data_IF_158066331961
#
_entry.id   IF_158066331961
#
_cell.length_a   1.000
_cell.length_b   1.000
_cell.length_c   1.000
_cell.angle_alpha   90.00
_cell.angle_beta   90.00
_cell.angle_gamma   90.00
#
_symmetry.space_group_name_H-M   'P 1'
#
loop_
_entity.id
_entity.type
_entity.pdbx_description
1 polymer ?
#
# COMPACT_ATOMS: atom_id res chain seq x y z
N UNK A 1 -18.71 -17.66 11.78
CA UNK A 1 -19.14 -16.41 12.20
C UNK A 1 -19.55 -16.08 13.51
N UNK A 2 -20.29 -17.04 14.13
CA UNK A 2 -20.03 -16.88 15.30
C UNK A 2 -18.75 -17.10 16.30
N UNK A 3 -17.84 -17.89 15.49
CA UNK A 3 -15.89 -17.21 15.93
C UNK A 3 -15.89 -16.25 16.01
N UNK A 4 -16.57 -15.62 14.83
CA UNK A 4 -15.72 -13.97 14.67
C UNK A 4 -17.23 -13.25 15.40
N UNK A 5 -17.48 -13.50 16.71
CA UNK A 5 -18.82 -12.79 17.12
C UNK A 5 -19.71 -11.72 16.43
N UNK A 6 -20.03 -12.55 14.90
CA UNK A 6 -21.15 -12.29 14.15
C UNK A 6 -22.33 -13.15 14.51
N UNK A 7 -23.28 -12.25 14.19
CA UNK A 7 -24.51 -12.91 14.15
C UNK A 7 -24.99 -13.90 12.88
N UNK A 8 -25.11 -15.35 13.63
CA UNK A 8 -25.03 -16.16 12.54
C UNK A 8 -26.50 -15.88 11.22
N UNK A 9 -25.96 -16.22 9.74
CA UNK A 9 -27.03 -16.19 8.38
C UNK A 9 -27.82 -17.37 8.96
N UNK A 10 -28.98 -17.75 8.77
CA UNK A 10 -29.97 -18.64 8.61
C UNK A 10 -29.80 -19.19 6.61
N UNK A 11 -29.30 -20.12 6.32
CA UNK A 11 -29.80 -20.33 4.81
C UNK A 11 -30.64 -21.45 4.80
N UNK A 12 -32.09 -20.98 4.42
CA UNK A 12 -32.76 -22.21 3.83
C UNK A 12 -32.87 -23.16 2.67
N UNK A 13 -33.50 -24.38 2.82
CA UNK A 13 -33.19 -25.09 1.90
C UNK A 13 -33.24 -25.07 0.27
N UNK A 14 -34.28 -24.28 0.02
CA UNK A 14 -33.52 -23.43 -1.36
C UNK A 14 -33.30 -21.93 -1.34
N UNK A 15 -32.09 -22.03 -0.70
CA UNK A 15 -31.63 -20.51 -0.90
C UNK A 15 -30.22 -20.87 -0.41
N UNK A 16 -29.37 -19.49 -1.50
CA UNK A 16 -28.15 -19.64 -1.42
C UNK A 16 -27.27 -18.00 -0.68
N UNK A 17 -26.29 -18.10 0.14
CA UNK A 17 -25.17 -16.97 -0.27
C UNK A 17 -24.39 -16.50 -0.84
N UNK A 18 -24.34 -15.55 -1.35
CA UNK A 18 -22.54 -15.65 -2.14
C UNK A 18 -21.43 -14.82 -0.97
N UNK A 19 -20.54 -15.36 -0.85
CA UNK A 19 -19.55 -14.87 0.12
C UNK A 19 -18.48 -14.69 -1.00
N UNK A 20 -17.58 -13.32 -0.59
CA UNK A 20 -16.50 -13.48 -1.00
C UNK A 20 -15.33 -11.96 0.21
N UNK A 21 -14.60 -12.61 0.21
CA UNK A 21 -12.75 -12.15 0.75
C UNK A 21 -12.39 -11.20 0.09
N UNK A 22 -12.53 -10.99 -1.32
CA UNK A 22 -12.23 -9.74 -1.73
C UNK A 22 -13.02 -8.48 -1.91
N UNK A 23 -12.96 -7.34 -1.21
CA UNK A 23 -13.13 -6.10 -1.05
C UNK A 23 -13.82 -5.54 -2.21
N UNK A 24 -14.61 -4.28 -2.17
CA UNK A 24 -14.73 -3.26 -2.77
C UNK A 24 -16.06 -3.78 -3.91
N UNK A 25 -15.23 -3.80 -5.10
CA UNK A 25 -16.39 -3.83 -5.87
C UNK A 25 -17.40 -5.19 -6.73
N UNK A 26 -16.40 -6.13 -6.16
CA UNK A 26 -16.92 -7.09 -5.92
C UNK A 26 -18.14 -7.83 -5.41
N UNK A 27 -17.66 -7.28 -4.05
CA UNK A 27 -19.09 -7.24 -3.14
C UNK A 27 -20.23 -6.67 -3.41
N UNK A 28 -19.71 -5.56 -3.73
CA UNK A 28 -20.97 -4.87 -4.50
C UNK A 28 -21.95 -5.16 -5.38
N UNK A 29 -20.90 -5.92 -6.24
CA UNK A 29 -21.63 -6.56 -7.09
C UNK A 29 -22.43 -7.76 -6.92
N UNK A 30 -21.79 -8.68 -5.97
CA UNK A 30 -22.85 -9.48 -5.42
C UNK A 30 -24.22 -9.34 -4.47
N UNK A 31 -23.70 -8.36 -3.89
CA UNK A 31 -24.76 -7.29 -2.89
C UNK A 31 -26.02 -7.00 -3.96
N UNK A 32 -25.78 -6.49 -5.02
CA UNK A 32 -26.64 -6.08 -6.10
C UNK A 32 -27.24 -7.29 -6.93
N UNK A 33 -26.42 -8.28 -6.92
CA UNK A 33 -27.26 -9.61 -7.68
C UNK A 33 -28.25 -10.35 -6.72
N UNK A 34 -27.74 -10.53 -5.05
CA UNK A 34 -28.86 -10.79 -4.17
C UNK A 34 -29.80 -9.83 -4.39
N UNK A 35 -29.26 -8.25 -3.69
CA UNK A 35 -30.45 -7.64 -3.87
C UNK A 35 -31.65 -7.55 -4.90
N UNK A 36 -31.53 -7.91 -6.18
CA UNK A 36 -31.83 -7.82 -7.20
C UNK A 36 -32.78 -9.17 -7.24
N UNK A 37 -32.67 -9.90 -6.41
CA UNK A 37 -33.61 -11.33 -5.98
C UNK A 37 -33.05 -12.29 -7.06
N UNK A 38 -32.19 -12.27 -7.77
CA UNK A 38 -31.50 -13.29 -8.95
C UNK A 38 -31.65 -14.79 -8.42
N UNK A 39 -31.66 -15.69 -9.27
CA UNK A 39 -31.78 -17.18 -8.83
C UNK A 39 -30.58 -17.65 -9.28
N UNK A 40 -30.23 -18.70 -8.87
CA UNK A 40 -28.87 -19.49 -9.36
C UNK A 40 -29.71 -21.15 -8.89
N UNK A 41 -29.01 -21.26 -10.48
CA UNK A 41 -29.55 -23.27 -10.26
C UNK A 41 -28.11 -23.84 -10.21
N UNK A 42 -28.40 -24.77 -8.74
CA UNK A 42 -27.65 -25.62 -8.65
C UNK A 42 -27.81 -27.13 -8.89
N UNK A 43 -27.37 -28.00 -9.73
CA UNK A 43 -27.84 -29.61 -9.77
C UNK A 43 -29.58 -29.20 -9.91
N UNK A 44 -30.02 -28.84 -10.57
CA UNK A 44 -31.77 -28.68 -10.74
C UNK A 44 -32.76 -28.02 -9.87
N UNK A 45 -31.59 -27.99 -8.94
CA UNK A 45 -32.42 -27.09 -7.64
C UNK A 45 -32.71 -25.31 -8.11
N UNK A 46 -33.42 -24.76 -8.28
CA UNK A 46 -33.44 -23.27 -8.35
C UNK A 46 -33.53 -22.76 -7.05
N UNK A 47 -32.15 -21.96 -6.78
CA UNK A 47 -32.05 -21.08 -4.96
C UNK A 47 -32.94 -19.61 -5.29
N UNK A 48 -32.85 -18.98 -4.04
CA UNK A 48 -33.22 -17.28 -3.90
C UNK A 48 -32.04 -17.02 -3.00
N UNK A 49 -31.92 -16.14 -3.25
CA UNK A 49 -31.09 -15.26 -2.05
C UNK A 49 -31.68 -15.39 -0.82
N UNK A 50 -30.66 -15.90 0.22
CA UNK A 50 -30.80 -15.29 1.75
C UNK A 50 -30.92 -14.39 2.11
N UNK A 51 -30.21 -13.65 2.09
CA UNK A 51 -29.84 -11.98 2.27
C UNK A 51 -30.15 -11.09 0.84
N UNK A 52 -30.43 -9.80 1.20
CA UNK A 52 -30.13 -8.88 0.12
C UNK A 52 -28.24 -8.38 0.10
N UNK A 53 -27.67 -8.93 0.92
CA UNK A 53 -25.98 -8.33 1.15
C UNK A 53 -25.15 -9.66 1.22
N UNK A 54 -23.99 -9.78 0.40
CA UNK A 54 -23.42 -10.37 0.75
C UNK A 54 -22.35 -10.28 1.88
N UNK A 55 -21.86 -11.42 1.99
CA UNK A 55 -21.02 -11.55 3.53
C UNK A 55 -19.35 -11.30 2.82
N UNK A 56 -18.84 -10.47 3.40
CA UNK A 56 -17.76 -9.77 3.52
C UNK A 56 -16.73 -11.24 3.78
N UNK A 57 -17.61 -12.03 5.01
CA UNK A 57 -16.75 -12.63 6.19
C UNK A 57 -16.45 -14.00 5.55
N UNK A 58 -16.02 -13.70 4.53
CA UNK A 58 -15.22 -15.89 4.44
C UNK A 58 -13.71 -16.01 4.63
N UNK A 59 -13.22 -15.20 5.71
CA UNK A 59 -11.70 -15.14 5.88
C UNK A 59 -11.37 -16.16 6.98
N UNK A 60 -12.51 -17.24 7.06
CA UNK A 60 -12.82 -18.66 8.14
C UNK A 60 -11.99 -19.35 6.46
N UNK A 61 -12.36 -19.15 5.68
CA UNK A 61 -11.50 -20.21 4.78
C UNK A 61 -10.27 -20.12 3.70
N UNK A 62 -9.96 -18.75 4.01
CA UNK A 62 -8.89 -18.16 3.24
C UNK A 62 -7.82 -18.57 3.80
N UNK A 63 -6.77 -19.55 3.26
CA UNK A 63 -5.52 -20.24 3.33
C UNK A 63 -4.77 -19.08 3.12
N UNK A 64 -4.75 -17.70 2.73
CA UNK A 64 -3.73 -16.53 2.55
C UNK A 64 -4.03 -15.32 3.48
N UNK A 65 -3.13 -14.62 3.91
CA UNK A 65 -3.15 -13.64 4.40
C UNK A 65 -3.51 -12.36 3.09
N UNK A 66 -3.89 -12.71 1.81
CA UNK A 66 -4.19 -11.73 0.89
C UNK A 66 -6.04 -12.41 0.67
N UNK A 67 -6.85 -11.96 0.48
CA UNK A 67 -8.23 -12.47 0.58
C UNK A 67 -8.20 -13.19 -1.32
N UNK A 68 -8.20 -14.38 -0.86
CA UNK A 68 -8.31 -15.42 -1.91
C UNK A 68 -9.62 -15.95 -2.49
N UNK A 69 -10.71 -15.44 -2.14
CA UNK A 69 -11.87 -15.95 -2.45
C UNK A 69 -12.85 -15.19 -3.11
N UNK A 70 -12.64 -15.02 -4.51
CA UNK A 70 -13.23 -14.05 -5.46
C UNK A 70 -14.88 -14.56 -5.26
N UNK A 71 -15.47 -15.54 -4.96
CA UNK A 71 -16.68 -16.06 -4.46
C UNK A 71 -17.07 -17.30 -4.21
N UNK A 72 -17.84 -17.48 -3.07
CA UNK A 72 -18.59 -18.82 -3.04
C UNK A 72 -19.48 -18.91 -3.10
N UNK A 73 -20.70 -19.70 -3.09
CA UNK A 73 -21.43 -20.05 -3.26
C UNK A 73 -22.13 -20.66 -1.61
N UNK A 74 -22.84 -20.40 -0.69
CA UNK A 74 -22.96 -20.80 0.27
C UNK A 74 -24.77 -21.65 0.26
N UNK A 75 -24.66 -23.09 0.60
CA UNK A 75 -26.17 -23.32 0.84
C UNK A 75 -26.16 -24.44 1.74
N UNK A 76 -27.87 -24.43 2.47
CA UNK A 76 -27.88 -25.75 3.38
C UNK A 76 -27.23 -27.11 2.82
N UNK A 77 -27.06 -27.81 4.46
CA UNK A 77 -26.03 -29.22 4.52
C UNK A 77 -27.15 -30.44 3.30
N UNK A 78 -27.87 -29.93 3.59
CA UNK A 78 -29.64 -31.15 3.22
C UNK A 78 -29.38 -30.73 1.25
N UNK A 79 -29.31 -29.88 0.70
CA UNK A 79 -28.84 -29.63 -0.37
C UNK A 79 -27.60 -30.31 -0.69
N UNK A 80 -26.52 -30.38 -0.37
CA UNK A 80 -25.51 -30.65 -0.46
C UNK A 80 -25.19 -32.29 -0.49
N UNK A 81 -26.41 -32.87 0.64
CA UNK A 81 -26.32 -34.40 0.75
C UNK A 81 -27.14 -34.64 -0.02
N UNK A 82 -28.18 -34.29 -0.78
CA UNK A 82 -29.19 -34.44 -2.48
C UNK A 82 -27.97 -34.35 -3.98
N UNK A 83 -27.19 -33.53 -3.59
CA UNK A 83 -26.28 -33.55 -5.17
C UNK A 83 -25.28 -34.46 -5.08
N UNK A 84 -25.21 -35.18 -3.60
CA UNK A 84 -24.34 -36.15 -3.84
C UNK A 84 -22.77 -35.87 -4.16
N UNK A 85 -22.62 -34.68 -3.91
CA UNK A 85 -21.31 -34.13 -4.25
C UNK A 85 -20.22 -34.75 -3.36
N UNK A 86 -18.91 -35.32 -3.93
CA UNK A 86 -17.83 -35.16 -3.07
C UNK A 86 -17.27 -34.48 -2.87
N UNK A 87 -16.46 -33.92 -1.57
CA UNK A 87 -15.65 -32.69 -1.49
C UNK A 87 -14.71 -32.86 -1.55
N UNK A 88 -13.97 -31.90 -2.12
CA UNK A 88 -12.99 -31.41 -3.15
C UNK A 88 -11.81 -31.02 -1.80
N UNK A 89 -12.44 -30.12 -0.60
CA UNK A 89 -11.34 -30.48 0.12
C UNK A 89 -12.26 -30.01 2.07
N UNK A 90 -11.55 -30.35 2.95
CA UNK A 90 -12.80 -29.98 3.99
C UNK A 90 -11.49 -29.36 5.15
N UNK A 91 -11.79 -28.49 5.82
CA UNK A 91 -11.07 -27.41 7.05
C UNK A 91 -12.03 -27.26 8.02
N UNK A 92 -11.16 -28.21 9.24
CA UNK A 92 -11.51 -27.15 10.26
C UNK A 92 -10.88 -26.71 11.07
N UNK A 93 -11.70 -25.36 11.69
CA UNK A 93 -11.35 -24.08 12.24
C UNK A 93 -11.12 -23.97 13.73
N UNK A 94 -10.54 -24.10 14.56
CA UNK A 94 -10.16 -23.79 15.86
C UNK A 94 -9.65 -23.27 16.71
N UNK A 95 -10.63 -22.04 17.41
CA UNK A 95 -9.92 -21.03 18.27
C UNK A 95 -9.54 -21.69 19.18
N UNK A 96 -8.62 -20.91 19.84
CA UNK A 96 -7.80 -21.42 21.25
C UNK A 96 -8.93 -20.75 22.42
N UNK A 97 -8.66 -21.24 23.45
CA UNK A 97 -9.20 -20.68 24.99
C UNK A 97 -8.65 -19.34 25.39
N UNK A 98 -9.32 -18.65 25.99
CA UNK A 98 -9.20 -17.15 26.16
C UNK A 98 -8.05 -17.41 27.02
N UNK A 99 -6.93 -17.01 27.04
CA UNK A 99 -5.69 -16.90 28.48
C UNK A 99 -4.38 -18.12 27.99
N UNK A 100 -4.40 -18.61 26.38
CA UNK A 100 -3.70 -19.74 26.69
C UNK A 100 -2.68 -18.92 25.64
N UNK A 101 -1.49 -19.69 25.88
CA UNK A 101 -0.68 -19.41 24.51
C UNK A 101 -0.63 -19.48 23.78
N UNK A 102 -0.82 -18.80 22.61
CA UNK A 102 -1.20 -19.64 20.98
C UNK A 102 0.43 -19.77 20.76
N UNK A 103 1.48 -19.50 21.45
CA UNK A 103 3.13 -20.03 20.57
C UNK A 103 3.37 -21.46 20.75
N UNK A 104 3.19 -21.21 22.05
CA UNK A 104 3.33 -22.86 22.58
C UNK A 104 2.44 -24.12 22.19
N UNK A 105 1.28 -23.62 21.90
CA UNK A 105 -0.32 -24.60 21.48
C UNK A 105 -0.24 -24.41 20.14
N UNK A 106 0.43 -23.62 19.07
CA UNK A 106 0.70 -23.86 17.92
C UNK A 106 1.61 -25.02 17.27
N UNK A 107 2.98 -24.78 18.66
CA UNK A 107 3.90 -25.55 18.13
C UNK A 107 3.28 -26.99 18.40
N UNK A 108 2.99 -27.30 19.46
CA UNK A 108 2.56 -28.27 20.02
C UNK A 108 1.45 -29.20 18.99
N UNK A 109 0.56 -28.39 18.60
CA UNK A 109 -0.34 -28.74 17.61
C UNK A 109 0.26 -29.74 16.30
N UNK A 110 0.74 -28.46 15.81
CA UNK A 110 1.62 -29.00 14.48
C UNK A 110 2.50 -30.03 14.74
N UNK A 111 2.84 -30.42 15.99
CA UNK A 111 3.93 -31.81 15.52
C UNK A 111 2.92 -32.95 15.72
N UNK A 112 1.77 -33.04 16.80
CA UNK A 112 1.28 -34.15 17.09
C UNK A 112 0.37 -34.04 15.74
N UNK A 113 -0.27 -33.06 15.03
CA UNK A 113 -0.86 -33.25 13.79
C UNK A 113 0.40 -34.04 12.64
N UNK A 114 1.80 -33.44 12.10
CA UNK A 114 2.24 -34.43 12.08
C UNK A 114 2.90 -35.23 12.06
N UNK A 115 2.81 -35.73 13.21
CA UNK A 115 3.26 -36.59 13.67
C UNK A 115 2.22 -37.69 13.31
N UNK A 116 0.84 -37.25 13.71
CA UNK A 116 -0.47 -38.65 12.86
C UNK A 116 -0.10 -38.54 11.40
N UNK A 117 0.04 -37.61 10.50
CA UNK A 117 -0.30 -38.17 9.47
C UNK A 117 1.30 -38.75 8.88
N UNK A 118 2.30 -38.61 9.43
CA UNK A 118 3.35 -39.58 8.77
C UNK A 118 3.48 -41.13 9.98
N UNK A 119 2.53 -41.32 10.58
CA UNK A 119 2.52 -42.76 11.34
C UNK A 119 1.35 -43.48 10.63
N UNK A 120 0.68 -43.63 9.69
CA UNK A 120 -0.42 -44.33 9.37
C UNK A 120 0.25 -44.94 8.00
N UNK A 121 1.68 -45.09 7.78
CA UNK A 121 2.27 -45.44 6.24
C UNK A 121 1.13 -45.58 5.21
N UNK A 122 0.94 -44.43 5.22
CA UNK A 122 -0.51 -44.29 3.48
C UNK A 122 0.09 -43.16 3.24
N UNK A 123 0.65 -43.25 2.40
CA UNK A 123 1.03 -42.34 1.03
C UNK A 123 -0.16 -41.10 1.61
N UNK A 124 0.84 -39.83 1.89
CA UNK A 124 -0.54 -38.74 2.19
C UNK A 124 -1.87 -38.04 0.51
N UNK A 125 -2.54 -39.35 0.41
CA UNK A 125 -3.89 -38.88 -0.72
C UNK A 125 -4.14 -37.47 -0.68
N UNK A 126 -4.18 -37.02 0.42
CA UNK A 126 -4.48 -35.59 0.65
C UNK A 126 -3.61 -34.84 1.49
N UNK A 127 -2.90 -34.10 0.79
CA UNK A 127 -2.30 -32.84 1.85
C UNK A 127 -2.94 -31.82 2.76
N UNK A 128 -3.02 -32.37 3.98
CA UNK A 128 -3.59 -31.74 5.01
C UNK A 128 -2.43 -30.57 5.23
N UNK A 129 -2.95 -29.49 5.19
CA UNK A 129 -2.04 -28.05 5.70
C UNK A 129 -2.75 -27.48 7.10
N UNK A 130 -1.64 -27.76 7.93
CA UNK A 130 -2.28 -26.90 9.19
C UNK A 130 -1.34 -25.36 9.22
N UNK A 131 -2.04 -24.28 8.93
CA UNK A 131 -1.76 -22.96 9.40
C UNK A 131 -2.02 -22.54 10.45
N UNK A 132 -1.51 -21.52 11.10
CA UNK A 132 -1.50 -20.69 12.61
C UNK A 132 -1.96 -19.62 11.94
N UNK A 133 -2.59 -19.10 13.23
CA UNK A 133 -2.44 -17.66 12.49
C UNK A 133 -1.31 -16.63 12.79
N UNK A 134 -0.66 -17.20 13.92
CA UNK A 134 0.78 -16.29 13.76
C UNK A 134 1.50 -17.07 12.73
N UNK A 135 1.48 -17.90 12.01
CA UNK A 135 1.98 -18.31 11.02
C UNK A 135 1.61 -17.18 9.70
N UNK A 136 0.42 -17.07 9.66
CA UNK A 136 -0.02 -16.34 8.75
C UNK A 136 0.46 -14.66 8.34
N UNK A 137 0.10 -14.53 10.12
CA UNK A 137 0.60 -12.93 10.16
C UNK A 137 2.45 -13.01 9.75
N UNK A 138 2.87 -13.94 10.60
CA UNK A 138 4.75 -13.69 10.00
C UNK A 138 4.70 -13.71 8.92
N UNK A 139 3.98 -14.38 7.99
CA UNK A 139 4.11 -14.96 6.82
C UNK A 139 4.26 -13.11 6.01
N UNK A 140 3.14 -12.25 6.43
CA UNK A 140 2.28 -11.54 5.69
C UNK A 140 3.08 -10.38 6.04
N UNK A 141 4.26 -10.34 7.02
CA UNK A 141 4.58 -9.42 7.82
C UNK A 141 6.55 -9.48 7.38
N UNK A 142 6.64 -10.64 7.27
CA UNK A 142 8.31 -10.56 6.12
C UNK A 142 7.88 -10.46 4.82
N UNK A 143 6.27 -10.74 4.30
CA UNK A 143 6.08 -10.00 2.79
C UNK A 143 6.46 -8.86 2.55
N UNK A 144 5.23 -8.16 3.73
CA UNK A 144 5.81 -6.38 3.39
C UNK A 144 6.75 -5.85 3.65
N UNK A 145 7.35 -6.03 4.67
CA UNK A 145 8.74 -5.87 5.30
C UNK A 145 9.67 -5.81 3.99
N UNK A 146 9.71 -7.23 3.05
CA UNK A 146 10.86 -7.12 1.86
C UNK A 146 10.43 -6.37 1.16
N UNK A 147 8.68 -5.84 0.74
CA UNK A 147 8.83 -5.10 -0.15
C UNK A 147 8.63 -3.76 0.16
N UNK A 148 8.68 -3.34 1.69
CA UNK A 148 8.55 -2.22 1.81
C UNK A 148 9.87 -1.74 1.92
N UNK A 149 11.11 -2.53 2.24
CA UNK A 149 12.65 -2.25 2.03
C UNK A 149 12.60 -1.85 0.65
N UNK A 150 12.67 -2.74 -0.03
CA UNK A 150 12.98 -2.50 -1.48
C UNK A 150 12.19 -1.33 -2.22
N UNK A 151 10.79 -0.93 -1.77
CA UNK A 151 10.58 0.59 -2.20
C UNK A 151 11.15 1.67 -1.73
N UNK A 152 11.45 1.34 0.05
CA UNK A 152 12.32 2.67 0.56
C UNK A 152 13.90 2.50 0.03
N UNK A 153 14.61 1.84 -0.43
CA UNK A 153 15.94 1.62 -0.85
C UNK A 153 16.05 2.40 -2.41
N UNK A 154 14.62 1.93 -3.11
CA UNK A 154 14.79 2.18 -4.61
C UNK A 154 14.43 3.83 -4.86
N UNK A 155 13.29 3.87 -3.74
CA UNK A 155 12.98 5.56 -3.38
C UNK A 155 14.16 6.67 -2.93
N UNK A 156 15.28 6.11 -1.83
CA UNK A 156 16.18 6.89 -1.54
C UNK A 156 17.25 6.87 -2.87
N UNK A 157 17.42 6.17 -3.37
CA UNK A 157 18.57 6.17 -4.55
C UNK A 157 17.70 7.14 -5.60
N UNK A 158 16.77 6.96 -5.90
CA UNK A 158 16.08 7.73 -6.75
C UNK A 158 16.66 9.05 -6.26
N UNK A 159 15.77 9.76 -4.91
CA UNK A 159 15.79 10.73 -4.21
C UNK A 159 17.40 11.31 -4.65
N UNK A 160 18.55 10.44 -3.73
CA UNK A 160 19.66 11.22 -4.16
C UNK A 160 20.33 11.13 -5.54
N UNK A 161 20.08 10.82 -6.16
CA UNK A 161 20.16 10.64 -8.10
C UNK A 161 19.55 12.16 -8.27
N UNK A 162 18.23 12.24 -7.41
CA UNK A 162 17.42 13.62 -8.69
C UNK A 162 18.40 14.80 -7.53
N UNK A 163 18.69 14.57 -6.07
CA UNK A 163 19.53 15.67 -5.55
C UNK A 163 20.56 16.48 -6.16
N UNK A 164 21.76 15.21 -6.36
CA UNK A 164 22.51 15.68 -7.47
C UNK A 164 22.32 16.08 -8.42
N UNK A 165 21.83 15.53 -9.08
CA UNK A 165 21.47 16.32 -10.73
C UNK A 165 20.89 17.96 -10.42
N UNK A 166 19.61 17.80 -9.66
CA UNK A 166 19.35 19.36 -9.36
C UNK A 166 20.25 20.52 -8.69
N UNK A 167 21.49 19.76 -8.17
CA UNK A 167 22.70 20.60 -7.46
C UNK A 167 23.38 21.09 -8.53
N UNK A 168 23.96 20.34 -9.68
CA UNK A 168 24.62 20.45 -10.67
C UNK A 168 23.98 21.39 -11.64
N UNK A 169 22.77 21.36 -12.12
CA UNK A 169 21.85 22.15 -12.30
C UNK A 169 21.67 23.65 -12.05
N UNK A 170 21.54 23.63 -11.06
CA UNK A 170 21.94 25.25 -9.86
C UNK A 170 22.72 25.61 -9.94
N UNK A 171 24.08 24.71 -9.76
CA UNK A 171 25.31 25.24 -9.35
C UNK A 171 25.91 25.72 -11.11
N UNK A 172 25.08 25.53 -12.21
CA UNK A 172 25.78 25.82 -13.58
C UNK A 172 24.91 26.97 -13.53
N UNK A 173 23.92 27.22 -13.61
CA UNK A 173 22.65 28.10 -13.59
C UNK A 173 22.75 29.32 -13.12
N UNK A 174 23.40 29.29 -11.93
CA UNK A 174 23.83 30.54 -10.76
C UNK A 174 25.85 31.05 -11.60
N UNK A 175 26.23 30.00 -12.03
CA UNK A 175 28.04 30.09 -12.45
C UNK A 175 27.42 31.26 -13.73
N UNK A 176 26.66 30.67 -14.69
CA UNK A 176 25.91 31.39 -16.01
C UNK A 176 25.87 32.59 -15.60
N UNK A 177 24.42 32.56 -14.80
CA UNK A 177 23.66 33.66 -14.17
C UNK A 177 24.77 34.99 -13.45
N UNK A 178 25.72 34.58 -13.15
CA UNK A 178 26.67 35.49 -12.42
C UNK A 178 26.82 36.68 -12.77
N UNK A 179 27.45 37.05 -14.59
CA UNK A 179 27.16 38.06 -15.29
C UNK A 179 26.13 39.34 -14.92
N UNK A 180 25.01 38.32 -15.13
CA UNK A 180 23.76 39.11 -15.03
C UNK A 180 23.52 39.32 -13.67
N UNK A 181 24.14 39.42 -12.55
CA UNK A 181 23.39 39.46 -11.15
C UNK A 181 24.85 40.80 -10.89
N UNK A 182 25.80 40.85 -11.46
CA UNK A 182 27.07 41.38 -11.19
C UNK A 182 26.52 43.06 -12.61
N UNK A 183 25.91 42.52 -13.19
CA UNK A 183 25.29 43.90 -14.18
C UNK A 183 24.10 44.58 -13.58
N UNK A 184 23.19 43.76 -12.78
CA UNK A 184 22.25 44.20 -11.92
C UNK A 184 22.71 45.70 -10.20
N UNK A 185 23.80 44.50 -10.00
CA UNK A 185 24.48 45.47 -8.85
C UNK A 185 25.48 46.70 -9.57
N UNK A 186 25.71 46.63 -10.44
CA UNK A 186 25.92 47.75 -11.27
C UNK A 186 25.44 48.84 -11.66
N UNK A 187 23.97 48.93 -11.51
CA UNK A 187 22.72 49.76 -12.15
C UNK A 187 22.21 50.01 -10.60
N UNK A 188 23.11 49.40 -10.14
CA UNK A 188 22.28 50.10 -8.21
C UNK A 188 21.40 49.13 -7.27
N UNK A 189 20.55 47.79 -8.12
CA UNK A 189 19.93 47.18 -7.61
C UNK A 189 20.70 46.47 -5.99
N UNK A 190 19.66 46.95 -5.20
CA UNK A 190 20.20 46.99 -3.62
C UNK A 190 20.74 44.84 -3.51
N UNK A 191 20.96 44.43 -2.73
CA UNK A 191 21.47 43.21 -2.30
C UNK A 191 20.15 42.56 -1.97
N UNK A 192 19.10 42.95 -1.54
CA UNK A 192 17.71 42.36 -0.86
C UNK A 192 17.08 42.06 -2.39
N UNK A 193 16.96 43.10 -3.45
CA UNK A 193 16.79 42.68 -4.76
C UNK A 193 17.46 41.95 -5.53
N UNK A 194 18.69 41.56 -5.31
CA UNK A 194 19.27 40.82 -5.77
C UNK A 194 19.07 39.09 -4.99
N UNK A 195 18.64 39.30 -4.16
CA UNK A 195 18.25 37.85 -3.53
C UNK A 195 16.91 37.50 -3.93
N UNK A 196 16.30 38.46 -3.80
CA UNK A 196 14.92 38.15 -4.17
C UNK A 196 14.41 37.97 -5.85
N UNK A 197 15.91 37.66 -6.40
CA UNK A 197 15.74 37.58 -8.23
C UNK A 197 16.38 36.07 -7.80
N UNK A 198 17.07 35.50 -6.95
CA UNK A 198 17.83 34.69 -7.09
C UNK A 198 17.08 33.34 -6.44
N UNK A 199 16.43 33.73 -5.42
CA UNK A 199 15.12 33.14 -5.03
C UNK A 199 13.82 32.60 -5.86
N UNK A 200 13.53 34.02 -6.31
CA UNK A 200 12.11 33.36 -7.56
C UNK A 200 12.64 32.55 -8.59
N UNK A 201 14.23 32.76 -9.21
CA UNK A 201 14.23 31.94 -9.82
C UNK A 201 14.84 30.18 -9.74
N UNK A 202 15.04 30.49 -8.68
CA UNK A 202 15.16 29.24 -7.88
C UNK A 202 13.77 28.15 -7.28
N UNK A 203 12.78 28.98 -6.89
CA UNK A 203 11.34 28.36 -6.49
C UNK A 203 10.91 28.26 -8.12
N UNK A 204 10.88 28.74 -9.17
CA UNK A 204 10.72 28.02 -10.32
C UNK A 204 10.45 26.69 -10.69
N UNK A 205 12.13 26.94 -10.57
CA UNK A 205 12.64 25.28 -10.67
C UNK A 205 12.68 24.53 -10.04
N UNK A 206 12.73 24.37 -8.92
CA UNK A 206 12.00 23.49 -7.81
C UNK A 206 10.50 23.94 -7.31
N UNK A 207 9.35 23.97 -7.69
CA UNK A 207 8.18 24.34 -7.69
C UNK A 207 7.72 23.45 -8.77
N UNK A 208 8.08 23.54 -10.00
CA UNK A 208 7.65 23.21 -11.14
C UNK A 208 7.38 21.51 -11.37
N UNK A 209 9.08 21.29 -11.28
CA UNK A 209 8.76 19.71 -11.44
C UNK A 209 8.28 19.38 -10.49
N UNK A 210 8.70 19.62 -9.10
CA UNK A 210 7.45 19.40 -7.69
C UNK A 210 5.73 19.27 -8.04
N UNK A 211 5.50 19.93 -8.07
CA UNK A 211 4.17 20.11 -9.07
C UNK A 211 3.95 19.10 -9.59
N UNK A 212 4.33 18.94 -11.35
CA UNK A 212 4.11 17.85 -11.99
C UNK A 212 4.67 16.74 -11.35
N UNK A 213 5.48 16.03 -10.27
CA UNK A 213 5.39 15.10 -9.53
C UNK A 213 4.22 14.94 -8.76
N UNK A 214 3.97 15.85 -7.87
CA UNK A 214 2.58 15.39 -6.75
C UNK A 214 1.14 15.36 -8.03
N UNK A 215 1.24 15.96 -8.90
CA UNK A 215 0.05 15.51 -9.56
C UNK A 215 -0.08 13.95 -10.13
N UNK A 216 1.06 14.00 -10.88
CA UNK A 216 1.00 12.35 -11.13
C UNK A 216 2.03 11.55 -10.02
N UNK A 217 2.32 11.73 -9.00
CA UNK A 217 1.87 10.88 -7.86
C UNK A 217 0.55 10.91 -6.93
N UNK A 218 -0.81 11.84 -7.48
CA UNK A 218 -1.61 11.76 -6.78
C UNK A 218 -2.59 10.70 -7.17
N UNK A 219 -2.17 11.00 -9.05
CA UNK A 219 -3.31 9.91 -10.22
C UNK A 219 -2.85 8.80 -9.73
N UNK A 220 -1.20 8.60 -9.77
CA UNK A 220 -0.40 6.81 -9.17
C UNK A 220 -1.68 6.05 -8.55
N UNK A 221 -1.36 6.63 -7.32
CA UNK A 221 -1.53 6.76 -5.68
C UNK A 221 -2.88 6.18 -5.70
N UNK A 222 -4.20 7.58 -6.57
CA UNK A 222 -5.26 7.06 -6.88
C UNK A 222 -5.90 5.34 -7.02
N UNK A 223 -5.00 5.30 -8.34
CA UNK A 223 -5.32 3.75 -9.07
C UNK A 223 -4.37 2.38 -8.52
N UNK A 224 -3.85 2.72 -7.44
CA UNK A 224 -3.27 1.89 -6.65
C UNK A 224 -3.45 1.20 -5.86
N UNK A 225 -4.61 2.56 -4.79
CA UNK A 225 -5.36 2.36 -4.29
C UNK A 225 -6.85 1.61 -4.40
N UNK A 226 -7.23 1.73 -6.12
CA UNK A 226 -8.56 1.06 -6.55
C UNK A 226 -7.85 -0.31 -6.68
N UNK A 227 -6.89 -0.45 -7.38
CA UNK A 227 -6.05 -1.74 -7.57
C UNK A 227 -6.14 -2.76 -5.91
N UNK A 228 -5.45 -1.65 -4.67
CA UNK A 228 -5.46 -2.63 -3.08
C UNK A 228 -6.77 -2.56 -2.59
N UNK A 229 -7.76 -2.27 -2.99
CA UNK A 229 -8.75 -2.47 -2.62
C UNK A 229 -9.66 -3.56 -2.79
N UNK A 230 -9.44 -3.71 -4.35
CA UNK A 230 -9.93 -5.53 -4.46
C UNK A 230 -9.51 -6.46 -3.31
N UNK A 231 -8.29 -6.65 -3.13
CA UNK A 231 -7.88 -7.38 -1.89
C UNK A 231 -8.18 -6.91 -0.16
N UNK A 232 -8.96 -5.85 0.17
CA UNK A 232 -9.37 -5.67 1.27
C UNK A 232 -9.48 -4.32 1.44
N UNK A 233 -10.37 -4.14 2.37
CA UNK A 233 -10.18 -2.75 2.90
C UNK A 233 -8.99 -1.94 3.67
N UNK A 234 -7.82 -1.78 3.12
CA UNK A 234 -6.95 -1.37 3.70
C UNK A 234 -6.79 0.81 4.10
N UNK A 235 -6.35 1.00 5.49
CA UNK A 235 -6.67 2.44 6.05
C UNK A 235 -5.26 2.57 5.65
N UNK A 236 -5.10 3.60 4.11
CA UNK A 236 -3.25 3.89 4.05
C UNK A 236 -3.50 5.55 3.90
N UNK A 237 -4.28 6.15 4.13
CA UNK A 237 -4.56 7.42 4.62
C UNK A 237 -3.60 8.14 5.67
N UNK A 238 -3.28 7.40 6.90
CA UNK A 238 -2.24 7.62 7.39
C UNK A 238 -0.48 8.07 7.38
N UNK A 239 -0.65 6.79 6.34
CA UNK A 239 0.95 6.41 5.99
C UNK A 239 1.12 7.03 4.65
N UNK A 240 0.12 7.33 4.07
CA UNK A 240 0.48 8.53 2.80
C UNK A 240 0.54 9.85 3.01
N UNK A 241 0.01 10.17 4.13
CA UNK A 241 0.33 11.72 4.81
C UNK A 241 1.33 11.73 6.01
N UNK A 242 2.05 10.45 6.49
CA UNK A 242 3.17 10.88 6.79
C UNK A 242 4.66 10.90 5.85
N UNK A 243 4.30 10.26 4.64
CA UNK A 243 5.17 10.13 3.90
C UNK A 243 5.47 11.22 3.11
N UNK A 244 4.40 11.87 2.58
CA UNK A 244 4.49 13.36 1.81
C UNK A 244 5.07 14.21 2.71
N UNK A 245 4.80 14.16 4.10
CA UNK A 245 5.02 15.06 4.87
C UNK A 245 6.54 14.77 5.24
N UNK A 246 7.13 13.88 5.55
CA UNK A 246 8.34 13.54 5.16
C UNK A 246 9.05 13.77 4.15
N UNK A 247 8.42 13.39 2.90
CA UNK A 247 9.34 13.83 1.35
C UNK A 247 9.29 15.57 1.26
N UNK A 248 7.89 16.20 2.11
CA UNK A 248 8.15 17.73 1.30
C UNK A 248 9.42 18.48 2.46
N UNK A 249 9.50 17.52 4.16
CA UNK A 249 10.63 18.02 4.29
C UNK A 249 11.39 17.84 4.51
N UNK A 250 12.54 16.72 3.48
CA UNK A 250 13.44 16.48 2.88
C UNK A 250 13.54 17.81 1.62
N UNK A 251 12.52 17.59 0.50
CA UNK A 251 12.62 18.18 -0.17
C UNK A 251 13.49 20.04 0.13
N UNK A 252 12.24 20.28 1.26
CA UNK A 252 12.37 21.45 1.35
C UNK A 252 13.73 22.35 2.26
N UNK A 253 14.26 21.17 2.95
CA UNK A 253 15.38 20.91 3.57
C UNK A 253 16.66 21.92 2.28
N UNK A 254 16.64 20.57 1.11
CA UNK A 254 16.90 20.78 0.19
C UNK A 254 17.24 21.89 -0.63
N UNK A 255 16.24 22.52 -0.97
CA UNK A 255 15.70 23.50 -0.95
C UNK A 255 16.27 24.87 -0.61
N UNK A 256 16.26 24.51 0.51
CA UNK A 256 16.76 25.64 1.84
C UNK A 256 18.59 25.59 1.22
N UNK A 257 18.96 25.02 1.35
CA UNK A 257 20.53 24.85 1.33
C UNK A 257 20.78 24.69 0.35
N UNK A 258 20.33 24.87 -1.21
CA UNK A 258 20.79 25.13 -2.31
C UNK A 258 20.59 26.62 -2.75
N UNK A 259 19.72 27.37 -1.71
CA UNK A 259 19.05 28.60 -2.00
C UNK A 259 20.70 29.38 -1.14
N UNK A 260 20.90 28.88 -0.14
CA UNK A 260 21.90 29.44 0.68
C UNK A 260 23.21 29.33 -0.05
N UNK A 261 23.31 28.16 -0.54
CA UNK A 261 24.92 28.10 -1.37
C UNK A 261 24.55 29.12 -2.55
N UNK A 262 23.87 29.28 -3.49
CA UNK A 262 23.21 29.87 -4.31
C UNK A 262 23.68 31.63 -4.64
N UNK A 263 22.89 32.36 -2.83
CA UNK A 263 23.19 33.12 -2.69
C UNK A 263 24.21 33.70 -2.23
N UNK A 264 25.07 32.76 -1.94
CA UNK A 264 26.68 33.05 -1.36
C UNK A 264 27.28 32.93 -2.34
N UNK A 265 27.13 32.34 -3.31
CA UNK A 265 28.14 32.21 -4.75
C UNK A 265 27.56 33.76 -5.08
N UNK A 266 26.67 34.24 -5.55
CA UNK A 266 26.31 35.50 -6.12
C UNK A 266 26.90 36.53 -5.29
N UNK A 267 26.92 36.66 -3.85
CA UNK A 267 27.66 37.37 -3.10
C UNK A 267 29.34 37.58 -3.40
N UNK A 268 29.50 36.33 -3.83
CA UNK A 268 31.38 36.25 -3.42
C UNK A 268 31.75 36.80 -4.96
N UNK A 269 30.69 36.44 -5.89
CA UNK A 269 30.92 37.35 -7.18
C UNK A 269 31.23 38.38 -7.29
N UNK A 270 29.91 38.84 -6.62
CA UNK A 270 29.72 40.91 -6.15
C UNK A 270 31.32 40.65 -5.57
N UNK A 271 31.69 40.47 -4.46
CA UNK A 271 32.73 41.14 -3.87
C UNK A 271 33.73 40.65 -4.24
N UNK A 272 34.23 39.86 -5.26
CA UNK A 272 35.19 39.88 -5.75
C UNK A 272 35.89 40.89 -6.79
N UNK A 273 35.33 42.01 -7.36
CA UNK A 273 35.36 43.15 -8.21
C UNK A 273 35.87 44.65 -7.42
N UNK A 274 35.18 44.71 -5.74
CA UNK A 274 35.60 45.60 -4.59
C UNK A 274 37.06 45.78 -4.61
N UNK A 275 37.33 44.28 -4.44
CA UNK A 275 39.17 43.92 -3.90
C UNK A 275 39.86 44.45 -5.42
N UNK A 276 39.72 43.95 -6.62
CA UNK A 276 40.47 44.57 -7.60
C UNK A 276 40.47 46.20 -7.97
N UNK A 277 38.94 46.88 -7.74
CA UNK A 277 38.75 48.43 -7.47
C UNK A 277 39.99 48.96 -6.81
N UNK A 278 40.36 48.23 -5.56
CA UNK A 278 41.22 49.38 -4.28
C UNK A 278 42.16 48.56 -4.90
N UNK A 279 43.10 47.90 -5.81
CA UNK A 279 44.23 47.60 -6.31
C UNK A 279 45.11 48.24 -7.01
N UNK A 280 43.96 49.18 -8.00
CA UNK A 280 44.09 49.68 -9.25
C UNK A 280 43.92 51.30 -8.84
N UNK A 281 44.35 51.27 -7.73
CA UNK A 281 43.97 53.07 -7.05
C UNK A 281 45.48 53.14 -6.52
#
# INVERSE_FOLDING_TARGET
RQMMGKEPVHIGHDQYLLTCDMGGELVDLYTKYMAGGHTLTLGGHTLKPATDKSDEDTAAIANSAMGSNGGTVVVADELLSQLNLQPYSSSLLVNYKQGMDTTEADESIKYTVLDNLLVDGKEPGSWGTFITRSEMYAQAAQMNGLISYLAIYIGFVLVVACAAILSIQQLSNVADGSRSYRVLAQIGCDDRQIRHSVMAQQAVFFLFPLAVGLAHSFVALKVIIELVSIFGNMSIGGTVGLTCAIFLAAYGGYFLVTYLMSTGMVRAAIATRYSCLLYTS
#
